data_IF_828717372417
#
_entry.id   IF_828717372417
#
_cell.length_a   1.000
_cell.length_b   1.000
_cell.length_c   1.000
_cell.angle_alpha   90.00
_cell.angle_beta   90.00
_cell.angle_gamma   90.00
#
_symmetry.space_group_name_H-M   'P 1'
#
loop_
_entity.id
_entity.type
_entity.pdbx_description
1 polymer ?
#
# COMPACT_ATOMS: atom_id res chain seq x y z
N UNK A 1 21.72 15.87 -7.43
CA UNK A 1 20.77 15.38 -6.68
C UNK A 1 21.35 14.28 -5.45
N UNK A 2 21.34 15.00 -4.02
CA UNK A 2 22.75 14.20 -2.57
C UNK A 2 21.49 12.95 -2.68
N UNK A 3 22.35 11.98 -1.83
CA UNK A 3 21.62 10.24 -1.63
C UNK A 3 20.55 10.73 -0.82
N UNK A 4 20.06 11.73 0.20
CA UNK A 4 19.28 11.82 0.89
C UNK A 4 18.16 12.41 0.60
N UNK A 5 17.98 12.86 -0.94
CA UNK A 5 17.05 13.19 -1.85
C UNK A 5 16.09 12.53 -2.68
N UNK A 6 17.29 11.30 -2.55
CA UNK A 6 16.48 10.24 -3.51
C UNK A 6 16.42 9.06 -2.62
N UNK A 7 16.34 9.04 -1.50
CA UNK A 7 16.10 8.33 -0.24
C UNK A 7 14.58 9.02 0.21
N UNK A 8 14.40 10.05 0.21
CA UNK A 8 12.71 11.24 0.44
C UNK A 8 12.21 11.06 -0.73
N UNK A 9 12.62 11.07 -2.36
CA UNK A 9 11.75 10.58 -3.49
C UNK A 9 11.50 9.21 -3.35
N UNK A 10 11.96 8.11 -2.76
CA UNK A 10 11.58 6.88 -3.20
C UNK A 10 10.50 6.71 -1.66
N UNK A 11 10.53 7.08 -0.54
CA UNK A 11 9.77 6.85 0.68
C UNK A 11 8.55 7.66 0.00
N UNK A 12 8.28 8.95 -0.62
CA UNK A 12 6.90 9.49 -0.88
C UNK A 12 6.27 8.42 -2.35
N UNK A 13 7.52 7.58 -2.85
CA UNK A 13 6.80 7.03 -4.04
C UNK A 13 6.15 5.58 -3.38
N UNK A 14 7.05 5.25 -2.24
CA UNK A 14 6.29 4.07 -1.97
C UNK A 14 5.39 4.12 -0.73
N UNK A 15 4.98 5.16 -0.38
CA UNK A 15 4.10 5.91 0.49
C UNK A 15 2.61 6.33 -0.30
N UNK A 16 2.95 6.62 -1.68
CA UNK A 16 1.51 7.13 -2.59
C UNK A 16 1.10 5.46 -2.94
N UNK A 17 2.32 4.73 -3.48
CA UNK A 17 2.09 3.33 -4.23
C UNK A 17 1.37 2.69 -3.26
N UNK A 18 2.06 2.46 -1.78
CA UNK A 18 0.75 1.64 -0.84
C UNK A 18 -0.70 2.18 -0.18
N UNK A 19 -0.47 3.61 -0.72
CA UNK A 19 -2.32 3.91 0.04
C UNK A 19 -3.16 3.78 -1.19
N UNK A 20 -2.51 4.32 -2.74
CA UNK A 20 -3.60 3.71 -4.05
C UNK A 20 -3.49 2.42 -3.71
N UNK A 21 -2.81 1.68 -3.47
CA UNK A 21 -2.75 -0.17 -3.77
C UNK A 21 -3.64 -0.58 -2.26
N UNK A 22 -3.99 0.32 -1.01
CA UNK A 22 -4.83 -0.02 -0.17
C UNK A 22 -6.38 0.51 -0.36
N UNK A 23 -5.97 1.13 -1.40
CA UNK A 23 -7.46 2.30 -1.39
C UNK A 23 -8.14 1.49 -2.57
N UNK A 24 -7.77 0.68 -3.63
CA UNK A 24 -8.21 -0.17 -4.52
C UNK A 24 -8.33 -1.28 -3.99
N UNK A 25 -7.59 -2.17 -3.55
CA UNK A 25 -7.87 -3.62 -2.70
C UNK A 25 -9.06 -2.97 -1.75
N UNK A 26 -9.44 -2.13 -0.67
CA UNK A 26 -10.50 -1.89 -0.13
C UNK A 26 -11.90 -1.85 -0.75
N UNK A 27 -11.91 -1.17 -1.52
CA UNK A 27 -12.92 -1.10 -2.88
C UNK A 27 -13.19 -2.60 -3.67
N UNK A 28 -12.23 -3.28 -3.80
CA UNK A 28 -12.91 -4.82 -4.42
C UNK A 28 -13.35 -5.24 -3.43
N UNK A 29 -12.65 -5.80 -2.03
CA UNK A 29 -13.14 -6.20 -0.84
C UNK A 29 -14.82 -5.68 -0.55
N UNK A 30 -14.70 -4.28 -0.45
CA UNK A 30 -16.19 -3.79 -0.34
C UNK A 30 -17.23 -4.14 -1.55
N UNK A 31 -16.73 -4.25 -3.09
CA UNK A 31 -17.52 -5.01 -3.73
C UNK A 31 -17.89 -6.33 -3.58
N UNK A 32 -16.69 -7.28 -3.15
CA UNK A 32 -16.93 -8.73 -3.51
C UNK A 32 -17.79 -9.02 -2.18
N UNK A 33 -17.67 -8.25 -1.03
CA UNK A 33 -18.66 -8.73 0.25
C UNK A 33 -20.22 -8.06 -0.31
N UNK A 34 -20.15 -7.15 -1.29
CA UNK A 34 -21.97 -6.76 -1.65
C UNK A 34 -21.97 -7.71 -3.17
N UNK A 35 -21.44 -8.11 -3.62
CA UNK A 35 -21.37 -9.13 -4.68
C UNK A 35 -21.49 -11.03 -3.84
N UNK A 36 -21.28 -10.92 -2.73
CA UNK A 36 -20.65 -11.98 -2.21
C UNK A 36 -19.79 -13.12 -3.11
N UNK A 37 -19.02 -12.63 -3.98
CA UNK A 37 -18.13 -13.30 -4.56
C UNK A 37 -16.95 -13.03 -3.66
N UNK A 38 -16.80 -14.30 -3.12
CA UNK A 38 -15.47 -15.25 -2.59
C UNK A 38 -14.13 -15.01 -3.09
N UNK A 39 -13.54 -15.09 -4.52
CA UNK A 39 -12.47 -14.62 -5.35
C UNK A 39 -12.50 -13.32 -4.85
N UNK A 40 -13.23 -12.92 -5.45
CA UNK A 40 -12.80 -10.69 -5.32
C UNK A 40 -12.85 -10.59 -3.74
N UNK A 41 -13.40 -11.46 -2.26
CA UNK A 41 -13.23 -10.87 -1.68
C UNK A 41 -11.67 -11.31 -1.40
N UNK A 42 -11.17 -12.49 -1.34
CA UNK A 42 -10.38 -13.15 -1.17
C UNK A 42 -9.20 -11.93 -1.69
N UNK A 43 -8.98 -11.83 -3.15
CA UNK A 43 -7.96 -10.78 -3.81
C UNK A 43 -8.47 -9.60 -2.99
N UNK A 44 -9.38 -9.05 -2.66
CA UNK A 44 -9.75 -7.82 -2.01
C UNK A 44 -8.62 -7.92 -0.68
N UNK A 45 -8.89 -8.74 0.35
CA UNK A 45 -8.24 -8.91 1.51
C UNK A 45 -6.64 -8.69 1.21
N UNK A 46 -6.59 -9.48 0.26
CA UNK A 46 -4.63 -9.73 -0.59
C UNK A 46 -4.20 -8.44 -0.63
N UNK A 47 -5.00 -7.42 -1.38
CA UNK A 47 -4.72 -6.10 -1.76
C UNK A 47 -4.49 -5.26 -0.54
N UNK A 48 -5.52 -5.02 0.50
CA UNK A 48 -5.76 -4.72 1.73
C UNK A 48 -4.43 -4.66 2.40
N UNK A 49 -4.04 -5.92 3.11
CA UNK A 49 -2.93 -6.41 3.84
C UNK A 49 -1.78 -6.25 3.03
N UNK A 50 -1.58 -6.26 1.83
CA UNK A 50 -0.30 -6.10 1.15
C UNK A 50 0.30 -4.58 0.93
N UNK A 51 -1.08 -3.57 0.68
CA UNK A 51 -1.39 -2.13 0.41
C UNK A 51 -1.19 -1.59 1.96
N UNK A 52 -2.04 -1.86 3.05
CA UNK A 52 -1.16 -1.59 4.48
C UNK A 52 0.43 -1.74 4.71
N UNK A 53 1.02 -2.80 4.48
CA UNK A 53 2.43 -3.19 4.58
C UNK A 53 3.08 -2.26 4.03
N UNK A 54 3.23 -2.42 2.18
CA UNK A 54 3.94 -1.27 1.79
C UNK A 54 3.86 0.08 2.02
N UNK A 55 2.56 0.91 2.58
CA UNK A 55 2.50 2.16 3.19
C UNK A 55 2.74 1.98 5.13
N UNK A 56 2.94 0.92 5.21
CA UNK A 56 3.71 0.97 6.59
C UNK A 56 5.68 0.73 6.13
N UNK A 57 6.07 -0.22 5.40
CA UNK A 57 7.23 -0.07 4.88
C UNK A 57 7.85 1.36 4.48
N UNK A 58 6.96 2.21 3.58
CA UNK A 58 7.11 3.52 3.23
C UNK A 58 7.36 4.66 4.43
N UNK A 59 6.52 4.36 5.36
CA UNK A 59 6.51 5.30 6.80
C UNK A 59 7.71 4.81 8.02
N UNK A 60 8.30 3.32 7.63
CA UNK A 60 9.48 3.18 8.29
C UNK A 60 10.51 3.78 7.95
N UNK A 61 10.63 3.68 6.17
CA UNK A 61 11.96 4.11 5.55
C UNK A 61 12.48 5.50 6.65
N UNK A 62 11.75 6.66 6.83
CA UNK A 62 11.96 7.53 7.64
C UNK A 62 13.09 7.42 9.04
N UNK A 63 12.49 5.98 9.48
CA UNK A 63 13.49 5.35 10.53
C UNK A 63 14.83 5.28 10.28
N UNK A 64 15.21 4.60 9.00
CA UNK A 64 16.29 4.46 8.48
C UNK A 64 17.05 5.23 8.28
N UNK A 65 18.14 5.61 9.45
CA UNK A 65 19.24 6.66 9.10
C UNK A 65 20.86 6.26 9.03
N UNK A 66 21.24 5.67 7.93
CA UNK A 66 22.58 5.67 7.68
C UNK A 66 23.63 6.71 8.35
#
# INVERSE_FOLDING_TARGET
>A
MDFSAIMGLLQKAVLAGGAIWLVIGAVILGLGLKNKEAPQIQSGIWQVVGGALITAAGAYINSITF
#
